data_IF_644815450584
#
_entry.id   IF_644815450584
#
_cell.length_a   1.000
_cell.length_b   1.000
_cell.length_c   1.000
_cell.angle_alpha   90.00
_cell.angle_beta   90.00
_cell.angle_gamma   90.00
#
_symmetry.space_group_name_H-M   'P 1'
#
loop_
_entity.id
_entity.type
_entity.pdbx_description
1 polymer ?
#
# COMPACT_ATOMS: atom_id res chain seq x y z
N UNK A 1 19.24 -3.28 2.94
CA UNK A 1 18.41 -2.38 1.51
C UNK A 1 17.80 -1.60 2.13
N UNK A 2 18.01 -0.25 2.63
CA UNK A 2 17.02 1.00 3.04
C UNK A 2 16.52 1.47 2.37
N UNK A 3 15.66 2.02 1.84
CA UNK A 3 14.81 3.33 1.03
C UNK A 3 13.83 3.96 1.60
N UNK A 4 14.22 5.32 1.34
CA UNK A 4 12.94 5.83 1.79
C UNK A 4 11.23 6.03 0.75
N UNK A 5 10.67 4.83 1.49
CA UNK A 5 9.44 3.85 0.72
C UNK A 5 8.44 5.58 0.99
N UNK A 6 7.68 5.76 -0.11
CA UNK A 6 6.51 6.35 -0.06
C UNK A 6 4.94 5.58 -0.27
N UNK A 7 5.19 4.18 -0.61
CA UNK A 7 3.83 3.52 -0.41
C UNK A 7 4.73 2.15 0.26
N UNK A 8 4.31 1.24 0.33
CA UNK A 8 5.04 -0.64 0.45
C UNK A 8 4.20 -1.47 -0.43
N UNK A 9 3.39 -0.93 -0.64
CA UNK A 9 2.97 -1.41 -1.96
C UNK A 9 1.50 -0.67 -3.38
N UNK A 10 1.63 -0.88 -4.38
CA UNK A 10 0.76 -0.18 -4.98
C UNK A 10 -0.22 -1.08 -5.45
N UNK A 11 -1.30 -1.01 -5.76
CA UNK A 11 -2.50 -2.19 -6.90
C UNK A 11 -2.83 -1.77 -7.47
N UNK A 12 -3.35 -2.31 -8.78
CA UNK A 12 -4.64 -1.79 -9.76
C UNK A 12 -6.12 -2.41 -9.29
N UNK A 13 -6.34 -1.91 -8.45
CA UNK A 13 -7.73 -2.89 -7.98
C UNK A 13 -8.68 -3.27 -8.86
N UNK A 14 -9.04 -2.34 -9.54
CA UNK A 14 -9.99 -2.24 -11.05
C UNK A 14 -9.58 -3.44 -12.02
N UNK A 15 -8.41 -3.84 -12.16
CA UNK A 15 -7.68 -5.15 -13.03
C UNK A 15 -7.83 -6.11 -12.41
N UNK A 16 -8.42 -5.95 -11.11
CA UNK A 16 -8.11 -7.54 -10.41
C UNK A 16 -6.97 -7.64 -9.16
N UNK A 17 -5.89 -6.85 -9.26
CA UNK A 17 -4.91 -7.02 -8.24
C UNK A 17 -5.51 -6.45 -6.62
N UNK A 18 -4.71 -7.84 -6.05
CA UNK A 18 -5.15 -7.88 -4.43
C UNK A 18 -3.96 -8.07 -3.71
N UNK A 19 -3.47 -7.05 -2.93
CA UNK A 19 -2.53 -7.34 -1.71
C UNK A 19 -3.25 -8.08 -0.28
N UNK A 20 -2.43 -8.91 0.40
CA UNK A 20 -2.83 -8.73 1.62
C UNK A 20 -1.14 -9.17 2.44
N UNK A 21 -1.95 -8.42 3.24
CA UNK A 21 -0.44 -7.95 4.05
C UNK A 21 -0.76 -8.09 5.49
N UNK A 22 0.46 -8.97 5.99
CA UNK A 22 0.42 -9.33 7.38
C UNK A 22 1.75 -9.10 8.33
N UNK A 23 1.90 -8.66 9.02
CA UNK A 23 3.36 -8.60 9.70
C UNK A 23 4.21 -8.35 9.51
N UNK A 24 3.89 -7.12 8.92
CA UNK A 24 4.66 -6.00 8.55
C UNK A 24 5.27 -4.77 10.03
N UNK A 25 6.70 -4.79 9.94
CA UNK A 25 7.38 -3.83 10.90
C UNK A 25 8.21 -2.70 10.01
N UNK A 26 7.63 -1.76 9.94
CA UNK A 26 8.39 -0.40 9.04
C UNK A 26 9.09 0.62 10.51
N UNK A 27 10.29 0.70 10.21
CA UNK A 27 11.42 0.76 11.04
C UNK A 27 11.41 2.58 10.75
N UNK A 28 11.81 3.40 12.01
CA UNK A 28 12.29 4.83 11.31
C UNK A 28 11.10 5.74 10.94
N UNK A 29 9.55 5.32 10.82
CA UNK A 29 8.92 6.32 10.52
C UNK A 29 7.24 6.15 11.52
N UNK A 30 8.11 6.79 12.57
CA UNK A 30 6.96 7.12 13.92
C UNK A 30 5.94 7.90 13.38
N UNK A 31 6.52 8.55 12.40
CA UNK A 31 5.46 10.05 11.71
C UNK A 31 3.85 9.08 10.55
N UNK A 32 4.44 7.59 10.49
CA UNK A 32 3.58 7.14 9.80
C UNK A 32 3.30 7.24 8.81
N UNK A 33 4.57 7.91 7.49
CA UNK A 33 4.56 8.72 6.64
C UNK A 33 4.51 7.79 5.20
N UNK A 34 4.81 6.45 5.17
CA UNK A 34 4.79 5.35 4.61
C UNK A 34 3.60 4.76 4.18
N UNK A 35 2.64 5.25 3.33
CA UNK A 35 1.16 4.22 3.02
C UNK A 35 1.90 2.90 2.68
N UNK A 36 0.71 2.42 3.40
CA UNK A 36 0.94 0.98 3.86
C UNK A 36 0.53 0.15 2.11
N UNK A 37 -0.85 0.89 1.26
CA UNK A 37 -1.33 -0.03 0.18
C UNK A 37 -1.80 1.45 -0.55
N UNK A 38 -1.24 1.47 -2.01
CA UNK A 38 -1.97 2.63 -2.91
C UNK A 38 -2.82 1.93 -3.56
N UNK A 39 -3.97 2.50 -3.95
CA UNK A 39 -4.93 1.60 -4.62
C UNK A 39 -5.01 2.82 -6.30
N UNK A 40 -4.86 2.20 -7.46
CA UNK A 40 -4.84 2.85 -8.52
C UNK A 40 -6.38 2.29 -9.42
N UNK A 41 -6.20 3.51 -10.05
CA UNK A 41 -7.37 2.72 -11.39
C UNK A 41 -6.24 2.44 -12.65
N UNK A 42 -5.87 1.27 -12.64
CA UNK A 42 -4.78 0.60 -14.07
C UNK A 42 -5.61 0.82 -15.32
N UNK A 43 -4.54 1.25 -16.12
CA UNK A 43 -5.23 1.74 -17.37
C UNK A 43 -4.14 0.50 -18.28
N UNK A 44 -4.76 1.13 -19.88
CA UNK A 44 -3.95 -0.42 -20.65
C UNK A 44 -2.90 0.45 -21.40
N UNK A 45 -3.16 1.35 -21.21
CA UNK A 45 -2.58 3.10 -22.19
C UNK A 45 -2.11 4.04 -21.07
N UNK A 46 -0.93 4.90 -20.93
CA UNK A 46 -1.27 5.81 -20.12
C UNK A 46 -0.91 5.50 -18.82
N UNK A 47 -0.41 6.71 -17.62
CA UNK A 47 -0.15 6.20 -16.15
C UNK A 47 -1.48 6.14 -15.74
N UNK A 48 -1.55 4.78 -14.22
CA UNK A 48 -2.70 5.11 -14.00
C UNK A 48 -2.81 5.93 -12.71
N UNK A 49 -4.19 6.34 -12.46
CA UNK A 49 -4.55 7.51 -11.33
C UNK A 49 -4.66 6.91 -10.21
N UNK A 50 -4.06 7.91 -9.48
CA UNK A 50 -4.57 7.00 -7.91
C UNK A 50 -5.94 7.59 -7.29
N UNK A 51 -6.43 6.22 -6.92
CA UNK A 51 -7.71 6.31 -6.31
C UNK A 51 -7.88 6.29 -4.87
N UNK A 52 -7.02 6.07 -4.22
CA UNK A 52 -7.43 5.17 -2.62
C UNK A 52 -5.73 5.12 -2.11
N UNK A 53 -5.98 4.76 -0.57
CA UNK A 53 -4.66 4.59 -0.04
C UNK A 53 -5.13 3.60 1.12
N UNK A 54 -4.67 2.79 2.10
CA UNK A 54 -4.96 2.79 3.16
C UNK A 54 -5.61 0.99 3.35
N UNK A 55 -6.09 0.35 4.16
CA UNK A 55 -6.69 -1.15 4.07
C UNK A 55 -8.48 -0.76 3.54
N UNK A 56 -8.50 -1.76 2.70
CA UNK A 56 -9.79 -1.79 1.50
C UNK A 56 -10.07 -3.76 1.54
N UNK A 57 -10.99 -3.82 0.51
CA UNK A 57 -11.49 -5.45 -0.48
C UNK A 57 -10.22 -5.67 -1.29
N UNK A 58 -9.72 -4.69 -1.77
CA UNK A 58 -8.43 -4.75 -2.36
C UNK A 58 -6.98 -4.97 -1.87
N UNK A 59 -6.99 -4.27 -1.03
CA UNK A 59 -5.65 -3.74 0.13
C UNK A 59 -5.83 -4.60 1.28
N UNK A 60 -6.20 -5.95 1.33
CA UNK A 60 -6.57 -6.63 3.11
C UNK A 60 -5.50 -6.67 3.93
N UNK A 61 -5.70 -5.81 5.03
CA UNK A 61 -4.87 -5.53 6.38
C UNK A 61 -5.44 -4.87 7.17
N UNK A 62 -4.94 -5.35 8.51
CA UNK A 62 -5.52 -4.65 9.42
C UNK A 62 -4.52 -4.30 10.10
N UNK A 63 -4.93 -2.62 10.73
CA UNK A 63 -3.89 -2.10 11.24
C UNK A 63 -2.89 -2.67 12.12
N UNK A 64 -3.23 -3.80 12.90
CA UNK A 64 -2.72 -4.58 14.35
C UNK A 64 -1.29 -5.99 13.23
N UNK A 65 -1.73 -5.76 11.89
CA UNK A 65 -0.79 -6.03 11.28
C UNK A 65 0.25 -5.31 10.74
N UNK A 66 0.46 -4.58 11.29
CA UNK A 66 1.61 -3.19 10.55
C UNK A 66 2.19 -2.94 12.14
N UNK A 67 3.24 -2.89 12.42
CA UNK A 67 4.36 -2.34 13.63
C UNK A 67 5.26 -1.49 13.10
N UNK A 68 4.78 -0.36 13.71
CA UNK A 68 6.18 0.82 13.57
C UNK A 68 6.68 0.56 14.88
N UNK A 69 8.06 0.69 14.56
CA UNK A 69 9.13 0.77 15.40
C UNK A 69 10.56 1.79 15.23
#
# INVERSE_FOLDING_TARGET
MTAPGKSLVGINSNLGDKATITNVSIYNDSSKKIVICEEYKGVTSGEPSKIGSGPSSACGYSTSSITYK
#
